data_IF_214470220179
#
_entry.id   IF_214470220179
#
_cell.length_a   1.000
_cell.length_b   1.000
_cell.length_c   1.000
_cell.angle_alpha   90.00
_cell.angle_beta   90.00
_cell.angle_gamma   90.00
#
_symmetry.space_group_name_H-M   'P 1'
#
loop_
_entity.id
_entity.type
_entity.pdbx_description
1 polymer ?
#
# COMPACT_ATOMS: atom_id res chain seq x y z
N UNK A 1 -22.50 -3.10 12.30
CA UNK A 1 -21.62 -2.36 11.16
C UNK A 1 -20.15 -2.10 11.97
N UNK A 2 -20.57 -0.91 12.48
CA UNK A 2 -19.55 0.06 12.91
C UNK A 2 -18.32 -1.28 14.04
N UNK A 3 -18.52 -2.16 14.49
CA UNK A 3 -17.79 -2.64 14.90
C UNK A 3 -17.13 -3.97 13.94
N UNK A 4 -17.25 -4.53 13.26
CA UNK A 4 -16.95 -5.07 11.85
C UNK A 4 -16.01 -4.17 11.41
N UNK A 5 -16.24 -3.44 10.99
CA UNK A 5 -14.91 -1.86 10.00
C UNK A 5 -14.47 -1.73 11.37
N UNK A 6 -14.38 -1.07 12.42
CA UNK A 6 -13.76 -1.06 13.63
C UNK A 6 -12.45 -2.68 13.84
N UNK A 7 -13.22 -3.48 14.05
CA UNK A 7 -11.98 -5.02 14.58
C UNK A 7 -11.44 -5.48 12.84
N UNK A 8 -12.29 -4.84 11.29
CA UNK A 8 -11.32 -5.17 10.63
C UNK A 8 -10.19 -4.18 10.55
N UNK A 9 -10.08 -2.69 10.78
CA UNK A 9 -9.29 -1.82 10.85
C UNK A 9 -7.91 -2.39 12.01
N UNK A 10 -8.44 -3.09 12.85
CA UNK A 10 -7.36 -3.23 13.92
C UNK A 10 -6.89 -4.16 13.43
N UNK A 11 -7.38 -4.93 12.87
CA UNK A 11 -6.65 -6.30 12.55
C UNK A 11 -5.55 -5.83 11.64
N UNK A 12 -5.88 -4.73 10.39
CA UNK A 12 -4.59 -4.74 9.43
C UNK A 12 -4.00 -3.33 10.44
N UNK A 13 -3.66 -2.85 11.24
CA UNK A 13 -2.67 -1.76 11.62
C UNK A 13 -1.66 -3.17 12.13
N UNK A 14 -2.77 -3.86 13.25
CA UNK A 14 -1.64 -5.31 13.60
C UNK A 14 -0.79 -5.36 12.32
N UNK A 15 -1.26 -6.09 11.50
CA UNK A 15 -0.24 -6.53 10.37
C UNK A 15 0.74 -5.78 9.67
N UNK A 16 -0.16 -4.54 9.28
CA UNK A 16 0.99 -3.31 9.72
C UNK A 16 2.43 -3.50 10.03
N UNK A 17 1.92 -3.27 11.81
CA UNK A 17 3.07 -2.98 12.52
C UNK A 17 3.22 -4.09 12.66
N UNK A 18 3.39 -5.49 12.22
CA UNK A 18 4.15 -6.87 12.37
C UNK A 18 4.87 -6.65 11.16
N UNK A 19 4.35 -6.30 10.08
CA UNK A 19 5.29 -6.11 8.97
C UNK A 19 6.20 -5.09 9.11
N UNK A 20 6.15 -3.71 9.77
CA UNK A 20 7.04 -3.07 10.14
C UNK A 20 7.99 -3.63 11.20
N UNK A 21 7.96 -4.38 12.20
CA UNK A 21 8.98 -5.12 12.64
C UNK A 21 9.58 -6.03 12.17
N UNK A 22 9.15 -7.14 11.46
CA UNK A 22 9.69 -7.64 10.50
C UNK A 22 11.13 -7.12 9.57
N UNK A 23 10.48 -5.94 8.81
CA UNK A 23 11.36 -5.35 8.05
C UNK A 23 12.68 -4.72 8.97
N UNK A 24 12.09 -4.02 9.77
CA UNK A 24 13.09 -3.53 10.99
C UNK A 24 14.15 -4.68 11.69
N UNK A 25 13.58 -5.70 12.09
CA UNK A 25 14.42 -6.88 12.56
C UNK A 25 15.38 -7.31 11.47
N UNK A 26 14.91 -7.26 10.71
CA UNK A 26 15.68 -8.34 9.17
C UNK A 26 16.82 -7.19 8.37
N UNK A 27 16.24 -5.67 8.40
CA UNK A 27 17.40 -4.91 7.33
C UNK A 27 18.19 -4.46 7.36
N UNK A 28 19.42 -5.01 8.40
CA UNK A 28 20.82 -4.90 7.84
C UNK A 28 20.81 -6.30 7.06
N UNK A 29 19.97 -7.18 6.97
CA UNK A 29 20.01 -8.42 5.76
C UNK A 29 18.97 -8.40 4.97
N UNK A 30 19.15 -7.09 3.94
CA UNK A 30 17.92 -6.90 3.03
C UNK A 30 17.96 -7.52 2.22
N UNK A 31 18.58 -8.41 1.73
CA UNK A 31 17.87 -9.72 0.83
C UNK A 31 17.12 -10.94 1.45
N UNK A 32 17.25 -10.74 2.47
CA UNK A 32 16.62 -11.84 3.35
C UNK A 32 14.49 -11.12 3.66
N UNK A 33 15.02 -9.58 3.99
CA UNK A 33 13.40 -9.17 3.47
C UNK A 33 13.07 -9.24 2.47
N UNK A 34 13.88 -9.12 1.10
CA UNK A 34 13.47 -9.44 0.32
C UNK A 34 12.94 -11.14 -0.20
N UNK A 35 13.34 -11.71 0.47
CA UNK A 35 12.88 -12.95 -0.01
C UNK A 35 11.14 -13.15 1.22
N UNK A 36 11.02 -12.90 2.28
CA UNK A 36 10.21 -12.86 2.49
C UNK A 36 9.27 -12.02 1.95
N UNK A 37 9.02 -11.08 1.95
CA UNK A 37 8.44 -9.64 1.15
C UNK A 37 7.84 -10.68 -0.04
N UNK A 38 8.98 -11.47 -0.86
CA UNK A 38 8.62 -12.04 -2.44
C UNK A 38 7.82 -13.37 -2.07
N UNK A 39 8.22 -14.28 -0.77
CA UNK A 39 6.97 -15.27 -0.89
C UNK A 39 5.48 -14.62 -0.09
N UNK A 40 5.68 -13.72 0.45
CA UNK A 40 4.19 -13.43 0.95
C UNK A 40 3.49 -12.63 -0.91
N UNK A 41 4.64 -11.95 -1.56
CA UNK A 41 3.81 -11.89 -3.17
C UNK A 41 3.89 -12.94 -3.76
N UNK A 42 4.22 -13.92 -3.88
CA UNK A 42 3.89 -14.85 -3.96
C UNK A 42 2.70 -15.81 -3.67
N UNK A 43 2.44 -15.86 -2.44
CA UNK A 43 1.13 -16.57 -1.86
C UNK A 43 -0.01 -15.91 -2.41
N UNK A 44 0.05 -14.25 -2.00
CA UNK A 44 -1.20 -13.19 -2.48
C UNK A 44 -1.43 -13.99 -4.33
N UNK A 45 -0.03 -13.31 -4.85
CA UNK A 45 -0.37 -13.70 -6.73
C UNK A 45 -1.36 -15.16 -6.54
N UNK A 46 -0.73 -16.20 -6.53
CA UNK A 46 -1.26 -17.25 -6.43
C UNK A 46 -2.66 -17.35 -5.79
N UNK A 47 -2.96 -17.01 -4.90
CA UNK A 47 -5.00 -16.40 -4.90
C UNK A 47 -5.16 -15.53 -6.05
N UNK A 48 -4.75 -14.53 -5.87
CA UNK A 48 -4.92 -12.95 -6.79
C UNK A 48 -5.46 -13.88 -8.20
N UNK A 49 -4.30 -14.91 -8.85
CA UNK A 49 -4.40 -15.23 -10.23
C UNK A 49 -5.77 -15.66 -10.91
N UNK A 50 -6.96 -16.18 -10.00
CA UNK A 50 -8.03 -16.80 -10.27
C UNK A 50 -8.92 -15.65 -10.22
N UNK A 51 -8.78 -14.76 -9.83
CA UNK A 51 -9.56 -13.47 -10.07
C UNK A 51 -10.19 -12.67 -10.95
N UNK A 52 -11.20 -12.87 -11.36
CA UNK A 52 -11.68 -11.38 -12.43
C UNK A 52 -10.61 -10.09 -13.22
N UNK A 53 -10.41 -10.29 -11.43
CA UNK A 53 -10.36 -8.41 -11.19
C UNK A 53 -8.23 -8.30 -11.59
N UNK A 54 -7.92 -9.97 -11.50
CA UNK A 54 -6.37 -9.98 -11.69
C UNK A 54 -5.68 -9.05 -12.42
N UNK A 55 -6.14 -8.72 -13.48
CA UNK A 55 -5.18 -8.13 -14.52
C UNK A 55 -5.15 -6.28 -13.67
N UNK A 56 -6.24 -5.68 -13.43
CA UNK A 56 -6.20 -4.68 -13.02
C UNK A 56 -5.12 -4.37 -11.36
N UNK A 57 -5.34 -5.53 -10.95
CA UNK A 57 -4.69 -5.81 -9.53
C UNK A 57 -3.27 -5.84 -9.81
N UNK A 58 -3.02 -6.70 -10.93
CA UNK A 58 -1.50 -6.68 -11.53
C UNK A 58 -0.80 -5.59 -11.73
N UNK A 59 -1.64 -4.75 -11.98
CA UNK A 59 -1.15 -3.01 -13.09
C UNK A 59 -0.99 -2.69 -11.80
N UNK A 60 -1.86 -2.45 -11.29
CA UNK A 60 -1.62 -1.34 -10.05
C UNK A 60 -0.77 -2.26 -8.76
N UNK A 61 -0.63 -3.33 -8.69
CA UNK A 61 0.93 -3.82 -7.99
C UNK A 61 1.93 -3.57 -8.51
N UNK A 62 1.98 -3.54 -10.13
CA UNK A 62 3.49 -3.14 -11.14
C UNK A 62 3.37 -1.31 -11.07
N UNK A 63 2.64 -0.88 -11.16
CA UNK A 63 2.54 0.74 -11.24
C UNK A 63 3.15 0.93 -9.73
N UNK A 64 2.43 0.06 -8.66
CA UNK A 64 3.23 1.17 -7.31
C UNK A 64 4.63 0.20 -6.93
N UNK A 65 4.79 -0.74 -7.38
CA UNK A 65 6.19 -1.35 -7.25
C UNK A 65 7.17 -0.36 -8.12
N UNK A 66 6.84 -0.20 -9.33
CA UNK A 66 7.72 1.03 -10.42
C UNK A 66 7.81 2.08 -9.62
N UNK A 67 6.65 2.91 -9.37
CA UNK A 67 6.50 4.36 -8.86
C UNK A 67 7.11 4.58 -7.45
N UNK A 68 7.15 3.48 -6.80
CA UNK A 68 7.74 3.38 -5.32
C UNK A 68 9.67 3.81 -5.15
N UNK A 69 9.77 2.67 -6.38
CA UNK A 69 11.18 2.63 -6.85
C UNK A 69 11.79 4.41 -7.26
N UNK A 70 11.05 5.22 -7.99
CA UNK A 70 11.29 6.56 -8.66
C UNK A 70 11.06 7.62 -7.33
N UNK A 71 9.86 7.33 -6.51
CA UNK A 71 9.81 8.37 -5.62
C UNK A 71 10.71 7.96 -4.61
N UNK A 72 11.26 6.77 -3.87
CA UNK A 72 12.04 6.37 -3.09
C UNK A 72 13.68 7.17 -3.80
N UNK A 73 13.68 6.83 -4.84
CA UNK A 73 15.28 6.82 -5.57
C UNK A 73 14.98 9.20 -5.76
N UNK A 74 14.08 9.50 -5.78
CA UNK A 74 13.97 11.10 -5.68
C UNK A 74 14.19 11.08 -4.23
N UNK A 75 13.74 10.95 -3.74
CA UNK A 75 13.72 11.28 -2.07
C UNK A 75 15.22 11.04 -1.46
N UNK A 76 15.57 10.25 -1.91
CA UNK A 76 17.32 9.52 -1.53
C UNK A 76 18.11 11.02 -2.32
N UNK A 77 17.86 11.13 -3.42
CA UNK A 77 19.01 11.95 -4.11
C UNK A 77 18.74 13.64 -3.50
N UNK A 78 17.44 13.27 -3.18
CA UNK A 78 17.05 15.02 -2.84
C UNK A 78 17.34 15.53 -1.32
N UNK A 79 17.96 14.02 -0.50
CA UNK A 79 18.42 14.16 1.04
C UNK A 79 17.21 14.29 1.97
N UNK A 80 16.16 13.50 1.23
CA UNK A 80 14.89 14.22 2.34
C UNK A 80 14.72 13.02 3.55
N UNK A 81 15.20 11.82 3.18
CA UNK A 81 15.69 10.92 4.19
C UNK A 81 16.67 10.08 3.92
N UNK A 82 17.94 8.90 4.07
CA UNK A 82 18.26 8.02 3.95
C UNK A 82 17.81 6.55 5.14
N UNK A 83 18.53 5.59 4.36
CA UNK A 83 18.53 4.55 4.94
C UNK A 83 19.42 3.85 5.61
N UNK A 84 19.42 3.03 6.27
CA UNK A 84 20.40 2.82 7.36
C UNK A 84 21.15 0.89 7.10
N UNK A 85 22.04 0.50 7.83
CA UNK A 85 22.74 -0.71 7.80
C UNK A 85 22.54 -1.48 6.82
N UNK A 86 22.30 -0.74 5.35
CA UNK A 86 22.07 -1.33 4.08
C UNK A 86 24.08 -1.49 3.79
N UNK A 87 23.96 -3.14 2.69
CA UNK A 87 25.42 -4.18 2.61
C UNK A 87 26.11 -3.22 1.44
N UNK A 88 27.57 -3.00 1.39
CA UNK A 88 28.15 -2.20 0.27
C UNK A 88 28.13 -0.82 -0.11
N UNK A 89 27.90 -0.29 1.23
CA UNK A 89 27.36 1.23 0.95
C UNK A 89 26.35 1.82 -0.03
N UNK A 90 25.54 0.71 -0.31
CA UNK A 90 23.97 1.08 -0.84
C UNK A 90 23.21 2.38 0.01
N UNK A 91 22.84 3.40 -1.03
CA UNK A 91 21.36 3.51 0.01
C UNK A 91 20.08 3.78 -0.49
N UNK A 92 20.32 2.08 -1.18
CA UNK A 92 18.71 2.16 -1.92
C UNK A 92 18.56 0.47 -1.49
N UNK A 93 17.58 0.13 -0.76
CA UNK A 93 17.08 -1.14 -0.28
C UNK A 93 16.59 -1.85 -1.13
N UNK A 94 16.81 -3.46 -0.93
CA UNK A 94 16.67 -4.28 -2.37
C UNK A 94 15.12 -4.77 -2.39
N UNK A 95 14.79 -4.30 -1.04
CA UNK A 95 13.24 -4.85 -0.89
C UNK A 95 11.88 -3.83 -0.47
N UNK A 96 12.42 -2.72 -1.22
CA UNK A 96 11.29 -1.49 -1.35
C UNK A 96 10.04 -1.67 -2.77
N UNK A 97 10.70 -2.22 -4.17
CA UNK A 97 9.97 -2.66 -4.88
C UNK A 97 8.82 -3.78 -4.25
N UNK A 98 9.13 -4.50 -3.95
CA UNK A 98 8.13 -5.20 -2.76
C UNK A 98 7.43 -4.90 -1.89
N UNK A 99 8.56 -4.05 -1.43
CA UNK A 99 7.13 -3.47 -0.07
C UNK A 99 6.28 -2.38 -0.55
N UNK A 100 6.60 -1.29 -1.70
CA UNK A 100 5.21 -0.79 -2.61
C UNK A 100 4.63 -1.58 -3.05
N UNK A 101 4.60 -2.74 -3.81
CA UNK A 101 3.83 -3.38 -4.25
C UNK A 101 2.62 -4.00 -3.72
N UNK A 102 3.30 -4.31 -2.14
CA UNK A 102 2.47 -5.16 -1.16
C UNK A 102 1.96 -3.82 -0.33
N UNK A 103 2.32 -2.61 -0.38
CA UNK A 103 1.73 -1.84 0.46
C UNK A 103 0.45 -1.56 -0.85
N UNK A 104 0.13 -1.01 -2.11
CA UNK A 104 -1.05 -0.84 -3.10
C UNK A 104 -1.79 -2.41 -2.66
N UNK A 105 -1.32 -4.12 -2.72
CA UNK A 105 -1.90 -5.14 -2.19
C UNK A 105 -3.01 -4.97 -0.61
N UNK A 106 -2.41 -3.97 0.16
CA UNK A 106 -2.96 -3.93 1.45
C UNK A 106 -3.96 -3.14 1.03
N UNK A 107 -3.87 -1.59 0.87
CA UNK A 107 -4.56 -0.64 0.19
C UNK A 107 -5.96 -1.36 -0.70
N UNK A 108 -5.48 -1.75 -1.72
CA UNK A 108 -6.80 -1.89 -2.54
C UNK A 108 -7.84 -3.19 -1.75
N UNK A 109 -7.18 -4.11 -0.58
CA UNK A 109 -8.33 -5.00 0.13
C UNK A 109 -8.34 -4.40 1.10
N UNK A 110 -8.12 -3.26 1.58
CA UNK A 110 -8.69 -2.72 2.67
C UNK A 110 -9.93 -1.43 2.15
N UNK A 111 -9.52 -1.18 1.09
CA UNK A 111 -10.57 -0.64 0.23
C UNK A 111 -12.18 -0.98 -0.36
N UNK A 112 -11.32 -2.61 -0.93
CA UNK A 112 -12.66 -2.83 -1.16
C UNK A 112 -13.51 -3.40 -0.11
N UNK A 113 -13.16 -3.88 1.07
CA UNK A 113 -13.41 -4.28 2.13
C UNK A 113 -15.12 -3.00 2.30
N UNK A 114 -14.05 -1.91 2.93
CA UNK A 114 -14.77 -0.60 2.93
C UNK A 114 -15.57 -0.02 1.93
N UNK A 115 -15.59 -0.35 0.71
CA UNK A 115 -16.10 -0.01 -0.40
C UNK A 115 -17.21 -0.72 -0.21
N UNK A 116 -17.45 -2.16 -0.16
CA UNK A 116 -18.23 -3.01 -0.10
C UNK A 116 -19.20 -3.26 1.46
N UNK A 117 -18.61 -2.87 2.69
CA UNK A 117 -19.27 -2.79 3.78
C UNK A 117 -20.17 -1.51 4.00
N UNK A 118 -19.82 -0.14 3.12
CA UNK A 118 -20.20 0.52 3.34
C UNK A 118 -21.57 1.35 2.39
N UNK A 119 -21.13 0.42 1.04
CA UNK A 119 -21.76 0.14 -0.11
C UNK A 119 -21.44 1.64 -0.58
N UNK A 120 -20.21 2.04 -1.07
CA UNK A 120 -19.69 3.46 -1.61
C UNK A 120 -19.94 3.12 -3.45
N UNK A 121 -20.92 4.11 -3.49
CA UNK A 121 -20.91 4.75 -5.30
C UNK A 121 -20.48 5.64 -5.86
N UNK A 122 -20.44 6.13 -4.90
CA UNK A 122 -19.56 7.64 -5.68
C UNK A 122 -18.32 7.94 -5.95
N UNK A 123 -17.83 8.13 -7.08
CA UNK A 123 -16.24 8.70 -6.78
C UNK A 123 -15.60 9.15 -5.97
N UNK A 124 -16.34 10.84 -5.53
CA UNK A 124 -15.69 11.23 -4.43
C UNK A 124 -15.75 10.18 -3.06
N UNK A 125 -16.74 9.42 -2.80
CA UNK A 125 -16.45 8.44 -1.10
C UNK A 125 -15.23 7.37 -1.44
N UNK A 126 -15.01 7.30 -2.98
CA UNK A 126 -14.07 6.37 -2.89
C UNK A 126 -12.66 7.08 -3.46
N UNK A 127 -12.68 8.15 -3.85
CA UNK A 127 -11.54 9.06 -3.51
C UNK A 127 -11.21 9.44 -2.29
N UNK A 128 -11.87 10.18 -1.47
CA UNK A 128 -11.80 10.32 -0.12
C UNK A 128 -11.39 9.07 1.01
N UNK A 129 -12.11 8.34 0.61
CA UNK A 129 -11.81 6.71 1.01
C UNK A 129 -9.95 6.67 1.00
N UNK A 130 -9.47 6.74 -0.66
CA UNK A 130 -8.56 6.56 -0.92
C UNK A 130 -7.62 6.82 -0.20
N UNK A 131 -7.54 8.70 -0.47
CA UNK A 131 -6.71 9.85 0.06
C UNK A 131 -6.80 9.22 1.52
N UNK A 132 -7.26 8.75 3.07
CA UNK A 132 -7.74 8.96 4.25
C UNK A 132 -6.86 7.73 4.10
N UNK A 133 -7.30 6.35 3.57
CA UNK A 133 -6.17 5.30 3.84
C UNK A 133 -4.83 5.09 3.18
N UNK A 134 -4.59 6.10 2.85
CA UNK A 134 -3.32 5.41 1.80
C UNK A 134 -2.51 7.27 2.25
N UNK A 135 -3.06 7.77 3.46
CA UNK A 135 -2.07 8.97 4.33
C UNK A 135 -1.82 7.76 5.79
N UNK A 136 -2.85 6.98 6.31
CA UNK A 136 -3.08 7.19 7.54
C UNK A 136 -2.56 5.88 8.02
N UNK A 137 -3.15 4.57 6.83
CA UNK A 137 -2.21 2.82 6.73
C UNK A 137 -0.59 2.89 6.88
N UNK A 138 0.13 4.04 5.25
CA UNK A 138 0.99 3.20 4.97
C UNK A 138 1.89 4.32 6.11
N UNK A 139 1.18 5.48 6.72
CA UNK A 139 2.41 5.94 7.37
C UNK A 139 2.32 5.36 9.32
N UNK A 140 1.59 4.43 9.61
CA UNK A 140 1.34 3.48 10.81
C UNK A 140 2.71 2.43 10.14
N UNK A 141 2.80 1.95 9.31
CA UNK A 141 3.88 1.32 8.78
C UNK A 141 5.61 1.74 9.24
N UNK A 142 5.51 2.99 8.88
CA UNK A 142 6.22 4.10 8.16
C UNK A 142 6.98 4.50 9.91
N UNK A 143 5.85 4.93 10.71
CA UNK A 143 5.96 5.23 12.34
C UNK A 143 7.07 3.87 12.76
N UNK A 144 6.41 2.64 12.22
CA UNK A 144 7.02 1.47 12.96
C UNK A 144 8.92 1.42 12.95
N UNK A 145 8.50 1.59 11.19
CA UNK A 145 10.32 0.82 10.86
C UNK A 145 10.76 2.38 10.86
N UNK A 146 10.59 3.78 11.22
CA UNK A 146 11.70 4.80 11.29
C UNK A 146 11.88 4.44 13.15
N UNK A 147 10.84 4.96 14.01
CA UNK A 147 11.55 4.42 15.34
C UNK A 147 12.14 3.17 15.62
N UNK A 148 12.40 2.20 14.69
CA UNK A 148 13.35 1.02 15.05
C UNK A 148 14.62 1.28 14.22
N UNK A 149 14.34 2.31 13.38
CA UNK A 149 16.02 2.80 12.80
C UNK A 149 16.43 2.48 11.24
N UNK A 150 15.01 1.55 10.78
CA UNK A 150 15.71 1.10 9.34
C UNK A 150 15.88 2.56 8.05
N UNK A 151 14.97 3.60 8.42
CA UNK A 151 15.77 4.99 7.52
C UNK A 151 15.05 6.23 8.73
N UNK A 152 15.95 7.58 8.25
CA UNK A 152 15.26 9.24 8.75
C UNK A 152 15.05 9.87 7.94
N UNK A 153 14.44 10.60 8.12
CA UNK A 153 13.92 11.45 7.60
C UNK A 153 14.57 12.92 8.07
N UNK A 154 14.89 13.77 7.21
CA UNK A 154 15.68 14.72 7.63
C UNK A 154 14.73 16.62 7.72
N UNK A 155 13.33 16.28 7.78
CA UNK A 155 12.39 17.26 8.53
C UNK A 155 12.34 17.57 9.04
N UNK A 156 11.89 19.31 9.69
CA UNK A 156 11.90 19.74 11.18
C UNK A 156 10.18 19.09 11.39
N UNK A 157 9.53 19.58 10.47
CA UNK A 157 7.89 18.87 10.67
C UNK A 157 7.55 17.58 10.58
N UNK A 158 7.55 17.28 11.62
CA UNK A 158 7.52 15.64 12.00
C UNK A 158 6.40 15.14 12.43
N UNK A 159 5.53 14.26 12.63
CA UNK A 159 4.70 13.62 13.17
C UNK A 159 5.28 12.61 13.81
N UNK A 160 5.68 11.72 15.21
CA UNK A 160 6.28 10.64 15.16
C UNK A 160 7.11 10.10 14.46
N UNK A 161 8.01 10.75 14.21
CA UNK A 161 9.41 10.50 13.49
C UNK A 161 9.01 11.01 11.99
N UNK A 162 7.33 10.92 11.41
CA UNK A 162 7.05 11.23 10.16
C UNK A 162 6.94 12.59 9.72
N UNK A 163 7.68 13.10 8.61
CA UNK A 163 7.31 14.08 7.83
C UNK A 163 6.33 14.53 7.39
N UNK A 164 5.29 15.37 7.44
CA UNK A 164 3.82 16.01 6.88
C UNK A 164 3.88 16.14 5.06
N UNK A 165 5.18 16.47 4.82
CA UNK A 165 5.33 16.56 2.95
C UNK A 165 5.16 13.97 2.85
N UNK A 166 5.88 14.03 3.45
CA UNK A 166 6.39 12.39 3.20
C UNK A 166 4.52 11.79 3.73
N UNK A 167 3.36 11.91 4.35
CA UNK A 167 2.22 12.17 4.33
C UNK A 167 2.00 12.42 3.14
N UNK A 168 1.75 13.49 2.66
CA UNK A 168 1.31 14.03 1.87
C UNK A 168 1.74 13.42 0.35
N UNK A 169 2.53 13.12 0.15
CA UNK A 169 3.31 12.50 -0.85
C UNK A 169 2.79 10.82 -1.03
N UNK A 170 2.65 10.07 0.23
CA UNK A 170 1.64 8.68 -0.23
C UNK A 170 0.40 9.05 -0.19
N UNK A 171 0.15 10.17 0.16
CA UNK A 171 -1.83 10.42 -0.27
C UNK A 171 -2.21 10.97 -1.62
N UNK A 172 -1.00 11.23 -2.42
CA UNK A 172 -0.44 11.72 -3.83
C UNK A 172 -0.68 11.04 -4.51
N UNK A 173 0.06 9.58 -4.56
CA UNK A 173 1.38 8.94 -5.12
C UNK A 173 -0.57 7.82 -5.10
N UNK A 174 -0.70 7.29 -4.19
CA UNK A 174 -1.83 6.20 -3.72
C UNK A 174 -3.45 6.87 -4.99
N UNK A 175 -3.55 8.00 -4.72
CA UNK A 175 -4.74 8.82 -5.24
C UNK A 175 -4.19 9.08 -6.96
N UNK A 176 -3.31 9.36 -7.11
CA UNK A 176 -2.85 9.26 -9.13
C UNK A 176 -3.15 7.93 -9.21
N UNK A 177 -2.37 6.76 -8.20
CA UNK A 177 -2.60 5.84 -8.87
C UNK A 177 -4.01 4.96 -9.03
N UNK A 178 -4.90 5.62 -8.25
CA UNK A 178 -6.03 5.28 -8.19
C UNK A 178 -6.66 5.61 -9.24
N UNK A 179 -6.73 6.76 -9.97
CA UNK A 179 -7.33 7.59 -10.65
C UNK A 179 -6.54 7.05 -12.31
N UNK A 180 -5.37 6.71 -12.47
CA UNK A 180 -4.72 5.58 -13.50
C UNK A 180 -6.19 4.65 -13.47
N UNK A 181 -6.24 3.83 -12.72
CA UNK A 181 -6.90 2.38 -12.72
C UNK A 181 -8.01 2.92 -12.52
N UNK A 182 -8.71 3.84 -12.31
CA UNK A 182 -10.33 3.92 -12.71
C UNK A 182 -10.28 3.93 -13.78
N UNK A 183 -9.78 4.88 -14.60
CA UNK A 183 -9.37 5.10 -15.86
C UNK A 183 -9.38 3.99 -16.77
N UNK A 184 -8.33 2.96 -16.50
CA UNK A 184 -8.37 2.05 -17.13
C UNK A 184 -9.07 0.83 -17.22
N UNK A 185 -9.62 0.98 -15.59
CA UNK A 185 -10.95 0.17 -15.21
C UNK A 185 -12.00 0.42 -16.29
N UNK A 186 -12.54 1.82 -16.82
CA UNK A 186 -13.63 1.83 -17.14
C UNK A 186 -12.86 1.69 -19.12
N UNK A 187 -11.95 2.01 -18.88
CA UNK A 187 -11.77 1.62 -20.66
C UNK A 187 -11.43 0.26 -21.32
N UNK A 188 -11.17 -0.39 -20.28
CA UNK A 188 -11.22 -2.16 -20.38
C UNK A 188 -12.57 -2.56 -20.05
N UNK A 189 -13.67 -2.04 -19.73
CA UNK A 189 -14.95 -2.68 -19.02
C UNK A 189 -14.75 -3.57 -18.16
N UNK A 190 -13.98 -3.10 -17.40
CA UNK A 190 -13.64 -4.40 -16.03
C UNK A 190 -14.79 -4.12 -15.28
N UNK A 191 -15.27 -4.66 -13.93
CA UNK A 191 -16.19 -4.48 -12.72
C UNK A 191 -15.17 -4.49 -11.36
N UNK A 192 -14.55 -4.36 -11.59
CA UNK A 192 -13.00 -4.39 -9.99
C UNK A 192 -14.09 -3.47 -8.69
N UNK A 193 -13.91 -4.27 -7.88
CA UNK A 193 -14.43 -3.54 -6.91
C UNK A 193 -14.31 -2.28 -6.40
N UNK A 194 -13.15 -1.93 -6.44
CA UNK A 194 -12.43 -0.22 -6.15
C UNK A 194 -12.63 0.16 -6.86
N UNK A 195 -12.14 -0.35 -8.52
CA UNK A 195 -12.13 0.89 -9.37
C UNK A 195 -13.21 1.36 -10.37
N UNK A 196 -14.65 0.58 -9.86
CA UNK A 196 -15.92 0.85 -11.06
C UNK A 196 -16.83 2.21 -10.46
N UNK A 197 -17.23 3.22 -11.64
CA UNK A 197 -17.69 3.80 -11.31
C UNK A 197 -19.43 3.47 -10.75
N UNK A 198 -19.51 2.24 -11.01
CA UNK A 198 -20.90 1.58 -10.22
C UNK A 198 -20.55 0.37 -9.29
N UNK A 199 -20.91 0.33 -7.95
CA UNK A 199 -20.81 -0.95 -7.37
C UNK A 199 -22.33 -1.42 -7.58
N UNK A 200 -21.55 -2.90 -8.18
CA UNK A 200 -22.38 -3.71 -8.75
C UNK A 200 -23.19 -4.41 -7.65
N UNK A 201 -24.36 -4.70 -7.18
CA UNK A 201 -24.95 -5.86 -6.59
C UNK A 201 -24.74 -7.24 -6.34
N UNK A 202 -24.03 -7.67 -7.64
CA UNK A 202 -24.13 -9.20 -8.25
C UNK A 202 -22.93 -9.60 -7.26
N UNK A 203 -21.98 -8.97 -6.50
CA UNK A 203 -21.15 -10.02 -5.77
C UNK A 203 -21.45 -10.34 -3.87
N UNK A 204 -23.02 -10.18 -3.80
CA UNK A 204 -23.36 -11.04 -2.77
C UNK A 204 -23.63 -11.65 -2.22
N UNK A 205 -23.35 -12.46 -3.51
CA UNK A 205 -23.97 -14.04 -3.26
C UNK A 205 -22.68 -15.01 -3.26
N UNK A 206 -21.52 -14.48 -3.16
CA UNK A 206 -20.35 -15.52 -3.70
C UNK A 206 -19.08 -16.05 -2.60
N UNK A 207 -19.90 -14.71 -1.60
CA UNK A 207 -18.33 -15.17 -0.08
C UNK A 207 -19.10 -15.72 0.90
N UNK A 208 -20.40 -16.46 0.84
CA UNK A 208 -20.75 -17.16 1.97
C UNK A 208 -20.89 -18.46 1.55
N UNK A 209 -19.88 -19.15 0.48
CA UNK A 209 -19.94 -20.74 0.05
C UNK A 209 -18.59 -20.99 -0.20
#
# INVERSE_FOLDING_TARGET
MFQKLLLFTLKRLVILSIAGIVISVLHSEDLVVVLVLAFFTSLIYLRKRKSKNFKIYFLGFSISAIGGVLAESWGINSGLWTYHNLSDGREFPYWLPLAWGLAFSFLYSFEAYFIKTLKLKSLKSKITLTILSSILLPTVGEIVTVQLGVWTYHSELKIFGIPLYAMALLGLFHTATFLVLYTVNSYWKMHDPVFSAKTFPKLQTEVNS
#
